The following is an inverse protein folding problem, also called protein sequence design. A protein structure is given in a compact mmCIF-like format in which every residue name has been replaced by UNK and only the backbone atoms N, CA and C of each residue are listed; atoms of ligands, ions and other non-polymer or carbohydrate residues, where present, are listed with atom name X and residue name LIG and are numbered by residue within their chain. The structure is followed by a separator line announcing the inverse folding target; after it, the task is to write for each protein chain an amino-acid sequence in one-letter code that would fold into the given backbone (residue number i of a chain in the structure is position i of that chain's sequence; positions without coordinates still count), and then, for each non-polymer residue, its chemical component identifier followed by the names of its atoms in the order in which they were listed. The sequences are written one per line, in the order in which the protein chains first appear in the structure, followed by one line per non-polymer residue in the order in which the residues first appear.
data_IF_417906226440
#
_entry.id   IF_417906226440
#
_cell.length_a   1.000
_cell.length_b   1.000
_cell.length_c   1.000
_cell.angle_alpha   90.00
_cell.angle_beta   90.00
_cell.angle_gamma   90.00
#
_symmetry.space_group_name_H-M   'P 1'
#
loop_
_entity.id
_entity.type
_entity.pdbx_description
1 polymer ?
#
# COMPACT_ATOMS: atom_id res chain seq x y z
N UNK A 1 -24.00 -18.70 -41.28
CA UNK A 1 -24.28 -18.35 -39.60
C UNK A 1 -23.14 -18.05 -38.69
N UNK A 2 -23.34 -16.90 -38.40
CA UNK A 2 -22.11 -16.60 -37.14
C UNK A 2 -23.21 -15.86 -35.96
N UNK A 3 -22.85 -17.12 -35.32
CA UNK A 3 -23.48 -16.03 -33.81
C UNK A 3 -22.99 -15.06 -33.32
N UNK A 4 -23.82 -14.13 -33.16
CA UNK A 4 -23.65 -12.81 -32.39
C UNK A 4 -23.67 -13.44 -30.51
N UNK A 5 -22.51 -13.52 -29.95
CA UNK A 5 -22.49 -13.66 -28.53
C UNK A 5 -23.42 -12.35 -27.85
N UNK A 6 -23.85 -12.68 -26.90
CA UNK A 6 -24.82 -12.20 -26.35
C UNK A 6 -24.36 -10.92 -25.30
N UNK A 7 -24.05 -9.66 -25.03
CA UNK A 7 -23.46 -8.67 -24.37
C UNK A 7 -23.85 -9.69 -22.46
N UNK A 8 -22.39 -9.79 -21.68
CA UNK A 8 -22.99 -10.46 -20.42
C UNK A 8 -23.57 -9.45 -19.70
N UNK A 9 -24.64 -10.40 -18.87
CA UNK A 9 -25.35 -9.27 -18.05
C UNK A 9 -24.78 -8.25 -16.68
N UNK A 10 -23.21 -8.59 -16.79
CA UNK A 10 -22.54 -8.46 -15.59
C UNK A 10 -22.00 -6.78 -15.96
N UNK A 11 -22.15 -6.46 -17.25
CA UNK A 11 -21.68 -5.32 -17.54
C UNK A 11 -22.73 -3.89 -17.52
N UNK A 12 -23.80 -4.35 -17.28
CA UNK A 12 -24.78 -3.04 -17.56
C UNK A 12 -25.33 -2.81 -16.36
N UNK A 13 -25.43 -3.70 -15.20
CA UNK A 13 -25.60 -3.57 -13.51
C UNK A 13 -24.70 -2.36 -13.04
N UNK A 14 -23.67 -1.69 -13.61
CA UNK A 14 -22.65 -1.20 -13.21
C UNK A 14 -22.45 1.10 -13.18
N UNK A 15 -24.07 1.05 -13.06
CA UNK A 15 -24.28 2.48 -13.48
C UNK A 15 -24.85 3.20 -12.01
N UNK A 16 -24.13 4.36 -11.65
CA UNK A 16 -24.54 4.89 -10.85
C UNK A 16 -24.89 5.23 -8.78
N UNK A 17 -23.85 4.25 -8.53
CA UNK A 17 -23.34 4.53 -7.34
C UNK A 17 -22.14 5.78 -7.93
N UNK A 18 -21.81 6.77 -7.37
CA UNK A 18 -20.73 7.43 -6.98
C UNK A 18 -19.51 6.59 -6.70
N UNK A 19 -18.45 5.95 -7.87
CA UNK A 19 -17.18 5.54 -8.10
C UNK A 19 -16.33 6.20 -7.06
N UNK A 20 -15.91 6.33 -5.93
CA UNK A 20 -14.97 6.85 -5.31
C UNK A 20 -13.82 6.33 -5.75
N UNK A 21 -12.96 7.63 -6.23
CA UNK A 21 -11.55 7.64 -7.29
C UNK A 21 -10.63 7.11 -6.28
N UNK A 22 -9.70 6.86 -6.68
CA UNK A 22 -7.99 6.26 -6.42
C UNK A 22 -8.08 8.26 -6.01
N UNK A 23 -8.55 9.28 -6.16
CA UNK A 23 -8.00 10.57 -6.14
C UNK A 23 -8.63 11.16 -4.60
N UNK A 24 -10.53 10.55 -5.12
CA UNK A 24 -11.37 10.62 -3.55
C UNK A 24 -11.10 10.45 -2.78
N UNK A 25 -10.34 9.01 -2.46
CA UNK A 25 -9.66 7.92 -0.95
C UNK A 25 -8.55 8.71 -0.88
N UNK A 26 -7.59 9.08 -1.87
CA UNK A 26 -6.39 9.85 -1.51
C UNK A 26 -6.99 11.09 -0.79
N UNK A 27 -8.32 11.94 -1.18
CA UNK A 27 -8.02 13.06 -0.33
C UNK A 27 -8.85 13.09 1.04
N UNK A 28 -10.04 12.22 1.17
CA UNK A 28 -10.20 11.25 2.39
C UNK A 28 -9.43 10.72 3.73
N UNK A 29 -7.89 10.23 3.14
CA UNK A 29 -7.21 10.09 3.98
C UNK A 29 -6.28 10.78 4.60
N UNK A 30 -6.07 11.85 3.47
CA UNK A 30 -5.69 13.19 3.72
C UNK A 30 -6.11 13.90 4.70
N UNK A 31 -7.47 13.75 4.75
CA UNK A 31 -8.11 14.34 5.73
C UNK A 31 -8.53 14.08 6.84
N UNK A 32 -8.31 12.59 7.51
CA UNK A 32 -8.49 11.96 8.10
C UNK A 32 -7.22 11.75 8.89
N UNK A 33 -5.70 11.97 7.87
CA UNK A 33 -4.22 12.22 8.67
C UNK A 33 -4.01 13.76 9.03
N UNK A 34 -4.82 14.67 8.44
CA UNK A 34 -4.89 15.84 9.33
C UNK A 34 -6.10 16.06 10.02
N UNK A 35 -6.44 15.00 10.93
CA UNK A 35 -7.44 14.91 11.82
C UNK A 35 -8.57 15.60 11.57
N UNK A 36 -9.16 15.91 10.47
CA UNK A 36 -10.60 16.42 9.93
C UNK A 36 -11.77 15.50 9.47
N UNK A 37 -11.19 14.52 9.72
CA UNK A 37 -12.11 13.37 9.85
C UNK A 37 -11.74 12.46 11.06
N UNK A 38 -12.74 11.65 11.82
CA UNK A 38 -12.76 10.51 12.33
C UNK A 38 -12.35 9.31 11.93
N UNK A 39 -11.97 8.19 12.14
CA UNK A 39 -11.81 6.96 12.08
C UNK A 39 -13.21 6.02 11.53
N UNK A 40 -13.85 6.67 12.82
CA UNK A 40 -15.84 6.17 12.17
C UNK A 40 -16.02 6.54 10.94
N UNK A 41 -16.22 8.39 10.59
CA UNK A 41 -16.47 8.95 9.35
C UNK A 41 -15.90 8.43 8.24
N UNK A 42 -14.31 8.40 8.48
CA UNK A 42 -13.85 7.08 6.91
C UNK A 42 -14.59 6.23 7.29
N UNK A 43 -14.77 5.04 8.24
CA UNK A 43 -15.34 4.09 7.59
C UNK A 43 -16.27 3.62 6.77
N UNK A 44 -17.27 5.15 7.57
CA UNK A 44 -19.21 5.27 7.49
C UNK A 44 -19.06 5.70 5.79
N UNK A 45 -17.95 6.31 5.22
CA UNK A 45 -17.55 6.19 4.48
C UNK A 45 -17.20 5.44 3.07
N UNK A 46 -16.12 4.46 3.43
CA UNK A 46 -16.11 3.50 2.78
C UNK A 46 -16.95 2.60 2.53
N UNK A 47 -17.63 2.12 3.96
CA UNK A 47 -18.54 1.27 4.08
C UNK A 47 -19.80 0.88 2.46
N UNK A 48 -20.11 1.93 1.94
CA UNK A 48 -20.81 1.67 0.35
C UNK A 48 -20.22 1.68 -0.68
N UNK A 49 -18.05 1.40 -0.55
CA UNK A 49 -17.44 1.16 -1.27
C UNK A 49 -17.30 -0.25 -1.27
N UNK A 50 -16.89 -0.60 -0.12
CA UNK A 50 -17.13 -2.05 0.68
C UNK A 50 -18.35 -2.76 0.20
N UNK A 51 -19.21 -2.30 0.29
CA UNK A 51 -20.77 -3.21 -0.34
C UNK A 51 -20.87 -3.40 -1.51
N UNK A 52 -20.34 -2.55 -2.52
CA UNK A 52 -19.86 -2.80 -4.35
C UNK A 52 -18.68 -3.44 -4.60
N UNK A 53 -18.07 -4.42 -3.49
CA UNK A 53 -16.38 -4.95 -3.65
C UNK A 53 -17.15 -5.93 -4.71
N UNK A 54 -15.98 -5.85 -6.28
CA UNK A 54 -16.20 -6.57 -7.17
C UNK A 54 -16.23 -8.15 -6.96
N UNK A 55 -15.31 -8.61 -5.50
CA UNK A 55 -14.72 -9.80 -5.30
C UNK A 55 -15.62 -10.18 -4.72
N UNK A 56 -16.06 -11.23 -5.29
CA UNK A 56 -16.98 -12.72 -4.37
C UNK A 56 -15.70 -13.48 -3.57
N UNK A 57 -15.62 -13.31 -1.89
CA UNK A 57 -14.96 -14.23 -1.34
C UNK A 57 -15.43 -15.27 -0.91
N UNK A 58 -16.47 -15.48 -2.10
CA UNK A 58 -17.02 -17.29 -2.39
C UNK A 58 -16.20 -18.04 -3.42
N UNK A 59 -15.56 -17.31 -3.99
CA UNK A 59 -14.93 -18.36 -5.53
C UNK A 59 -13.55 -17.87 -5.05
N UNK A 60 -12.88 -16.96 -3.79
CA UNK A 60 -11.09 -17.01 -3.90
C UNK A 60 -10.41 -16.88 -5.13
N UNK A 61 -11.33 -15.91 -6.21
CA UNK A 61 -10.33 -15.71 -7.47
C UNK A 61 -10.08 -13.96 -7.49
N UNK A 62 -8.54 -14.25 -7.25
CA UNK A 62 -7.17 -12.76 -7.30
C UNK A 62 -7.22 -12.32 -8.73
N UNK A 63 -7.87 -13.09 -9.41
CA UNK A 63 -7.55 -12.85 -10.82
C UNK A 63 -8.05 -11.58 -11.65
N UNK A 64 -9.25 -10.92 -11.05
CA UNK A 64 -9.84 -9.80 -11.41
C UNK A 64 -8.59 -8.73 -10.90
N UNK A 65 -8.06 -8.48 -9.55
CA UNK A 65 -7.21 -7.86 -9.24
C UNK A 65 -5.74 -7.72 -10.13
N UNK A 66 -5.25 -9.38 -10.13
CA UNK A 66 -4.06 -9.56 -11.11
C UNK A 66 -3.87 -8.26 -12.17
N UNK A 67 -5.10 -8.60 -13.34
CA UNK A 67 -5.29 -7.76 -14.37
C UNK A 67 -5.66 -6.39 -14.35
N UNK A 68 -5.52 -5.51 -13.33
CA UNK A 68 -6.55 -4.68 -12.96
C UNK A 68 -5.58 -3.51 -13.06
N UNK A 69 -6.04 -2.36 -13.44
CA UNK A 69 -4.97 -1.01 -13.58
C UNK A 69 -5.08 -0.98 -12.24
N UNK A 70 -3.31 -0.29 -12.28
CA UNK A 70 -2.72 0.02 -10.69
C UNK A 70 -3.37 0.86 -10.19
N UNK A 71 -3.97 1.83 -10.58
CA UNK A 71 -5.49 2.92 -9.96
C UNK A 71 -5.89 1.96 -9.22
N UNK A 72 -6.67 1.14 -9.64
CA UNK A 72 -7.86 -0.22 -9.08
C UNK A 72 -7.86 -0.60 -8.12
N UNK A 73 -6.11 -1.35 -8.39
CA UNK A 73 -5.09 -2.25 -7.51
C UNK A 73 -4.64 -1.62 -6.09
N UNK A 74 -4.40 -0.22 -6.39
CA UNK A 74 -3.83 0.53 -5.49
C UNK A 74 -5.26 1.05 -4.68
N UNK A 75 -5.91 1.52 -5.22
CA UNK A 75 -7.49 1.90 -4.36
C UNK A 75 -7.94 0.91 -3.64
N UNK A 76 -8.25 -0.47 -3.91
CA UNK A 76 -8.59 -1.34 -3.18
C UNK A 76 -8.02 -2.03 -2.12
N UNK A 77 -6.66 -2.18 -2.30
CA UNK A 77 -5.55 -2.04 -1.37
C UNK A 77 -5.10 -1.37 -0.07
N UNK A 78 -5.57 -0.31 -0.47
CA UNK A 78 -5.50 1.15 0.22
C UNK A 78 -7.11 0.51 1.01
N UNK A 79 -8.20 0.70 0.91
CA UNK A 79 -9.87 0.66 1.18
C UNK A 79 -10.04 -0.76 2.04
N UNK A 80 -9.00 -2.01 1.93
CA UNK A 80 -8.68 -2.31 2.96
C UNK A 80 -7.86 -2.73 3.82
N UNK A 81 -6.64 -2.08 3.41
CA UNK A 81 -6.00 -1.52 5.00
C UNK A 81 -6.18 -0.89 5.74
N UNK A 82 -7.26 0.67 5.66
CA UNK A 82 -7.75 1.19 6.51
C UNK A 82 -8.66 0.38 7.19
N UNK A 83 -9.22 -0.76 6.44
CA UNK A 83 -10.68 -1.10 6.87
C UNK A 83 -10.31 -2.09 7.66
N UNK A 84 -9.36 -3.41 7.90
CA UNK A 84 -8.76 -4.74 8.65
C UNK A 84 -8.24 -4.29 9.76
N UNK A 85 -7.60 -3.01 9.82
CA UNK A 85 -6.28 -2.62 10.87
C UNK A 85 -7.01 -1.85 12.36
N UNK A 86 -7.99 -2.89 12.37
CA UNK A 86 -9.29 -2.74 13.74
C UNK A 86 -8.17 -2.25 15.07
N UNK A 87 -6.88 -3.20 15.26
CA UNK A 87 -6.01 -3.47 16.19
C UNK A 87 -5.19 -1.76 16.56
N UNK A 88 -5.00 -1.54 15.57
CA UNK A 88 -4.14 -0.12 15.52
C UNK A 88 -4.65 0.96 16.28
N UNK A 89 -4.20 2.02 16.96
CA UNK A 89 -4.12 2.85 17.69
C UNK A 89 -4.39 3.81 15.88
N UNK A 90 -5.75 5.17 16.45
CA UNK A 90 -6.14 5.81 15.32
C UNK A 90 -5.08 6.89 15.01
N UNK A 91 -4.07 7.31 16.07
CA UNK A 91 -2.99 7.96 16.04
C UNK A 91 -1.71 7.19 14.55
N UNK A 92 -1.72 6.07 14.90
CA UNK A 92 -0.61 5.25 13.91
C UNK A 92 -1.32 5.33 12.52
N UNK A 93 -2.53 5.06 12.63
CA UNK A 93 -3.19 4.96 11.26
C UNK A 93 -3.47 6.24 10.72
N UNK A 94 -3.32 7.25 11.38
CA UNK A 94 -2.91 8.74 10.46
C UNK A 94 -1.96 8.98 10.31
N UNK A 95 -0.84 8.46 10.90
CA UNK A 95 0.16 8.30 10.79
C UNK A 95 0.77 7.87 9.00
N UNK A 96 0.28 6.24 9.14
CA UNK A 96 -0.17 5.81 8.12
C UNK A 96 -0.93 6.19 6.90
N UNK A 97 -1.61 6.84 6.85
CA UNK A 97 -2.71 7.58 5.91
C UNK A 97 -1.23 8.95 5.73
N UNK A 98 -0.70 9.75 6.16
CA UNK A 98 -0.38 10.81 6.18
C UNK A 98 0.89 10.17 5.11
N UNK A 99 1.84 9.61 5.32
CA UNK A 99 2.91 8.70 4.45
C UNK A 99 2.22 8.36 3.11
N UNK A 100 1.19 6.98 2.70
CA UNK A 100 0.41 6.72 2.14
C UNK A 100 0.11 7.97 0.91
N UNK A 101 -0.76 9.20 1.47
CA UNK A 101 -0.87 10.54 0.63
C UNK A 101 0.48 10.99 -0.18
N UNK A 102 1.28 11.56 0.84
CA UNK A 102 2.61 11.48 0.46
C UNK A 102 3.40 11.06 -0.80
N UNK A 103 3.41 9.56 -0.76
CA UNK A 103 4.16 9.26 -1.30
C UNK A 103 3.65 8.99 -2.93
N UNK A 104 1.55 8.92 -2.65
CA UNK A 104 1.06 8.81 -3.82
C UNK A 104 1.35 10.41 -4.44
N UNK A 105 1.60 11.33 -3.84
CA UNK A 105 1.29 12.89 -4.05
C UNK A 105 2.79 13.35 -4.92
N UNK A 106 4.26 12.43 -4.75
CA UNK A 106 5.16 12.88 -5.00
C UNK A 106 5.63 11.88 -6.02
N UNK A 107 5.01 10.80 -6.15
CA UNK A 107 5.48 9.79 -6.86
C UNK A 107 4.54 9.71 -8.50
N UNK A 108 3.64 10.56 -7.86
CA UNK A 108 2.46 10.53 -9.46
C UNK A 108 2.06 9.14 -9.85
N UNK A 109 2.64 8.23 -9.01
CA UNK A 109 2.22 7.06 -9.34
C UNK A 109 1.58 5.67 -8.69
N UNK A 110 0.34 5.24 -9.08
CA UNK A 110 -0.20 4.17 -8.43
C UNK A 110 0.46 3.26 -8.46
N UNK A 111 1.39 2.40 -9.62
CA UNK A 111 2.32 1.52 -9.73
C UNK A 111 3.05 1.49 -8.54
N UNK A 112 3.87 2.69 -8.21
CA UNK A 112 5.13 2.84 -7.21
C UNK A 112 4.79 2.87 -6.13
N UNK A 113 3.34 3.69 -5.87
CA UNK A 113 2.72 3.63 -4.64
C UNK A 113 2.22 2.33 -4.17
N UNK A 114 2.04 1.38 -4.81
CA UNK A 114 1.17 -0.06 -4.55
C UNK A 114 2.27 -1.19 -3.96
N UNK A 115 3.62 -0.56 -5.06
CA UNK A 115 5.13 -1.58 -4.57
C UNK A 115 5.75 -1.29 -3.45
N UNK A 116 5.43 0.05 -3.24
CA UNK A 116 6.18 0.38 -1.88
C UNK A 116 5.40 0.53 -0.69
N UNK A 117 3.60 0.20 -0.80
CA UNK A 117 2.79 0.27 0.41
C UNK A 117 3.13 -0.60 1.79
N UNK A 118 3.97 -2.03 1.23
CA UNK A 118 4.20 -2.82 2.33
C UNK A 118 5.30 -2.15 3.15
N UNK A 119 6.46 -1.76 2.66
CA UNK A 119 7.26 -1.05 3.27
C UNK A 119 6.94 0.89 3.89
N UNK A 120 6.13 1.12 3.52
CA UNK A 120 5.68 2.75 4.00
C UNK A 120 4.69 1.93 5.24
N UNK A 121 3.69 0.99 5.34
CA UNK A 121 2.92 0.41 6.37
C UNK A 121 3.57 0.26 7.51
N UNK A 122 4.96 -0.93 6.99
CA UNK A 122 6.01 -1.25 8.20
C UNK A 122 7.23 -0.10 8.56
N UNK A 123 7.22 1.00 8.22
CA UNK A 123 8.24 1.96 7.94
C UNK A 123 8.99 1.93 8.87
N UNK A 124 8.52 2.16 10.26
CA UNK A 124 8.91 2.79 11.79
C UNK A 124 9.41 1.35 11.99
N UNK A 125 9.12 0.21 12.21
CA UNK A 125 9.48 -0.97 12.96
C UNK A 125 10.68 -1.28 11.93
N UNK A 126 10.49 -1.43 10.13
CA UNK A 126 11.35 -1.57 9.44
C UNK A 126 12.40 -0.81 10.00
N UNK A 127 12.76 0.81 9.95
CA UNK A 127 13.93 1.83 10.51
C UNK A 127 14.39 0.88 11.46
N UNK A 128 13.26 0.87 12.48
CA UNK A 128 13.82 0.13 14.15
C UNK A 128 15.18 -0.91 13.49
N UNK A 129 14.47 -1.64 12.96
CA UNK A 129 14.88 -3.01 13.08
C UNK A 129 16.61 -3.09 11.87
N UNK A 130 16.30 -2.40 10.72
CA UNK A 130 17.25 -1.97 10.32
C UNK A 130 18.61 -0.98 11.01
N UNK A 131 18.21 0.07 11.83
CA UNK A 131 18.86 0.70 12.83
C UNK A 131 19.72 -0.44 14.01
N UNK A 132 19.16 -1.45 14.20
CA UNK A 132 19.89 -2.51 15.46
C UNK A 132 20.69 -2.93 14.51
N UNK A 133 20.43 -3.60 12.85
CA UNK A 133 21.88 -4.31 12.59
C UNK A 133 22.52 -3.35 11.86
N UNK A 134 22.61 -2.14 11.87
CA UNK A 134 23.56 -1.24 11.66
C UNK A 134 24.20 -0.92 12.49
N UNK A 135 23.55 -0.84 13.21
CA UNK A 135 24.88 -0.87 14.87
C UNK A 135 25.80 -2.38 15.61
N UNK A 136 25.12 -3.24 14.53
CA UNK A 136 25.65 -4.81 15.39
C UNK A 136 24.69 -5.22 16.21
N UNK A 137 23.63 -4.71 16.85
CA UNK A 137 23.20 -5.15 17.82
C UNK A 137 22.27 -6.21 17.39
N UNK A 138 22.06 -6.70 16.28
CA UNK A 138 21.52 -8.14 15.49
C UNK A 138 22.06 -8.30 14.64
N UNK A 139 22.64 -9.43 14.51
CA UNK A 139 23.67 -10.09 13.24
C UNK A 139 23.21 -10.30 12.23
N UNK A 140 23.37 -10.10 10.89
CA UNK A 140 22.88 -10.05 9.48
C UNK A 140 22.22 -10.99 9.31
N UNK A 141 21.96 -12.30 9.84
CA UNK A 141 21.46 -13.76 9.86
C UNK A 141 19.58 -13.35 10.69
N UNK A 142 19.95 -12.60 11.53
CA UNK A 142 18.87 -12.16 12.13
C UNK A 142 18.41 -10.87 11.41
N UNK A 143 18.86 -10.24 10.87
CA UNK A 143 17.99 -9.20 9.61
C UNK A 143 17.37 -9.49 8.80
N UNK A 144 18.01 -10.79 8.34
CA UNK A 144 17.64 -11.43 6.87
C UNK A 144 16.13 -12.32 7.02
N UNK A 145 16.09 -12.98 8.58
CA UNK A 145 15.13 -13.58 9.16
C UNK A 145 14.16 -12.62 9.10
N UNK A 146 13.65 -11.66 9.56
CA UNK A 146 12.66 -10.56 9.78
C UNK A 146 12.60 -10.59 8.15
N UNK A 147 13.44 -9.88 7.53
CA UNK A 147 12.93 -9.90 5.69
C UNK A 147 12.36 -10.42 5.57
N UNK A 148 12.70 -11.69 5.45
CA UNK A 148 12.33 -13.32 5.03
C UNK A 148 10.05 -13.36 5.66
N UNK A 149 10.31 -12.96 7.09
CA UNK A 149 9.11 -12.95 7.15
C UNK A 149 8.10 -12.25 7.18
N UNK A 150 8.34 -11.01 6.89
CA UNK A 150 7.69 -9.73 6.27
C UNK A 150 6.67 -9.85 5.06
N UNK A 151 5.61 -9.56 4.77
CA UNK A 151 5.18 -9.35 3.52
C UNK A 151 5.32 -8.61 2.66
N UNK A 152 6.23 -7.84 2.61
CA UNK A 152 7.65 -7.47 1.44
C UNK A 152 7.77 -8.10 -0.13
N UNK A 153 6.93 -7.82 -1.34
CA UNK A 153 7.69 -8.14 -2.26
C UNK A 153 8.87 -8.96 -2.64
N UNK A 154 8.79 -9.85 -3.36
CA UNK A 154 10.13 -10.34 -3.81
C UNK A 154 11.48 -9.39 -3.93
N UNK A 155 11.10 -8.46 -5.02
CA UNK A 155 12.15 -7.57 -5.79
C UNK A 155 12.50 -6.78 -4.56
N UNK A 156 12.02 -6.05 -3.25
CA UNK A 156 12.72 -5.61 -2.21
C UNK A 156 13.30 -6.77 -1.01
N UNK A 157 12.28 -7.69 -1.04
CA UNK A 157 13.37 -8.55 -0.02
C UNK A 157 14.64 -8.94 -0.64
N UNK A 158 14.53 -9.23 -1.84
CA UNK A 158 16.24 -9.30 -2.67
C UNK A 158 17.37 -8.11 -2.49
N UNK A 159 16.33 -7.08 -2.85
CA UNK A 159 17.15 -5.99 -2.71
C UNK A 159 17.74 -5.19 -1.15
N UNK A 160 16.96 -5.87 -0.28
CA UNK A 160 17.25 -5.95 1.60
C UNK A 160 17.92 -6.95 1.84
N UNK A 161 18.19 -8.07 0.85
CA UNK A 161 19.20 -9.04 1.32
C UNK A 161 20.67 -9.16 0.67
N UNK A 162 20.79 -7.40 0.02
CA UNK A 162 22.21 -7.52 -1.04
C UNK A 162 22.13 -5.99 0.27
N UNK A 163 21.55 -5.16 0.74
CA UNK A 163 22.12 -4.03 1.09
C UNK A 163 22.80 -3.86 2.40
N UNK A 164 23.86 -2.63 2.09
CA UNK A 164 24.54 -3.17 3.24
C UNK A 164 24.35 -1.93 4.40
N UNK A 165 24.52 -1.82 5.26
CA UNK A 165 24.59 -0.98 6.46
C UNK A 165 24.30 0.93 5.21
N UNK A 166 25.46 1.44 4.96
CA UNK A 166 24.99 2.68 4.28
C UNK A 166 24.00 2.16 3.06
N UNK A 167 23.06 1.75 2.45
CA UNK A 167 22.25 1.46 1.79
C UNK A 167 21.25 1.46 2.71
N UNK A 168 20.68 1.08 3.76
CA UNK A 168 20.05 0.90 4.96
C UNK A 168 20.05 2.04 5.02
N UNK A 169 20.64 2.79 5.94
CA UNK A 169 20.52 4.09 6.36
C UNK A 169 19.78 5.10 5.80
N UNK A 170 20.42 5.24 4.23
CA UNK A 170 20.15 6.07 3.13
C UNK A 170 18.38 5.91 3.07
N UNK A 171 18.36 4.42 2.94
CA UNK A 171 16.83 4.23 2.85
C UNK A 171 16.10 4.32 3.44
N UNK A 172 15.95 4.38 4.73
CA UNK A 172 15.58 4.83 6.20
C UNK A 172 15.46 6.43 6.40
N UNK A 173 16.60 7.16 5.70
CA UNK A 173 16.65 8.55 5.65
C UNK A 173 15.44 9.11 4.69
N UNK A 174 15.19 8.43 3.51
CA UNK A 174 14.57 9.25 2.54
C UNK A 174 12.86 8.64 2.78
N UNK A 175 12.79 7.49 3.83
CA UNK A 175 11.38 6.95 4.26
C UNK A 175 11.25 8.32 5.48
N UNK A 176 12.13 8.21 6.13
CA UNK A 176 11.86 9.17 7.55
C UNK A 176 11.99 10.86 6.72
N UNK A 177 12.19 11.67 5.99
CA UNK A 177 11.88 12.59 4.90
C UNK A 177 10.96 12.59 4.23
N UNK A 178 9.46 11.20 3.96
CA UNK A 178 9.17 11.29 3.10
C UNK A 178 9.55 11.35 1.39
N UNK A 179 11.13 11.07 1.00
CA UNK A 179 11.77 11.06 -0.39
C UNK A 179 10.78 9.47 -0.68
N UNK A 180 10.22 9.35 -1.12
CA UNK A 180 9.44 7.94 -1.78
C UNK A 180 9.61 8.16 -3.03
N UNK A 181 9.99 8.46 -3.98
CA UNK A 181 10.36 8.34 -5.34
C UNK A 181 11.79 8.15 -5.43
N UNK A 182 13.05 8.61 -4.38
CA UNK A 182 14.37 7.98 -4.29
C UNK A 182 14.59 7.36 -4.10
N UNK A 183 13.63 6.31 -2.57
CA UNK A 183 13.36 5.57 -2.16
C UNK A 183 13.07 4.10 -2.90
N UNK A 184 11.91 4.29 -4.23
CA UNK A 184 11.46 3.32 -4.70
C UNK A 184 12.83 3.27 -6.08
N UNK A 185 13.12 4.41 -6.25
CA UNK A 185 14.71 4.20 -7.60
C UNK A 185 15.30 4.15 -6.82
N UNK A 186 16.17 3.80 -5.79
CA UNK A 186 17.06 2.66 -5.51
C UNK A 186 17.35 1.74 -5.07
N UNK A 187 15.73 1.18 -4.96
CA UNK A 187 15.15 -0.45 -5.18
C UNK A 187 15.08 -0.89 -6.87
N UNK A 188 15.40 -0.40 -7.48
CA UNK A 188 14.99 -0.57 -9.23
C UNK A 188 16.79 -0.87 -9.46
N UNK A 189 17.73 -0.73 -8.81
CA UNK A 189 19.05 -0.78 -8.92
C UNK A 189 20.31 -1.72 -7.79
N UNK A 190 20.81 -2.21 -8.12
CA UNK A 190 22.09 -3.16 -6.87
C UNK A 190 22.13 -1.83 -5.68
N UNK A 191 22.06 -2.28 -4.68
CA UNK A 191 22.15 -1.26 -3.33
C UNK A 191 23.42 -0.44 -3.15
#
# INVERSE_FOLDING_TARGET
MAGRAAPSPLHAARSTLALMTLSDLAEQLRAFAEARVTRDELQAQLAPVLAADPLDVAESDSTPWDHAHHDARLFWRLVYLFETEEAAEEDELRRLAGRVVDCLARTGSAAVTFELLPLIADQERFCAIAAKHVRGVISRTGFLSVVAESGYPGYLKLWLQHAGPPALERLCERLGSADYATAAASMERAP
#
